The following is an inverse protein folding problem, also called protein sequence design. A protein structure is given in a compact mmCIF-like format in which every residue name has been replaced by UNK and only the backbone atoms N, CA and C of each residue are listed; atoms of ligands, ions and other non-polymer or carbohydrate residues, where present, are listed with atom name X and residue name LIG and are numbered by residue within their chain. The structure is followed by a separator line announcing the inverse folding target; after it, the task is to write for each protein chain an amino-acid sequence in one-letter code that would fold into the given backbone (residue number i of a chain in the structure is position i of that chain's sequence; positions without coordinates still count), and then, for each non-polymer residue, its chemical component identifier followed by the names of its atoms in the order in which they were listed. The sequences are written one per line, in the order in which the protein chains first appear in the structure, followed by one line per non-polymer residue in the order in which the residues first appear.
data_IF_007792128072
#
_entry.id   IF_007792128072
#
_cell.length_a   1.000
_cell.length_b   1.000
_cell.length_c   1.000
_cell.angle_alpha   90.00
_cell.angle_beta   90.00
_cell.angle_gamma   90.00
#
_symmetry.space_group_name_H-M   'P 1'
#
loop_
_entity.id
_entity.type
_entity.pdbx_description
1 polymer ?
#
# COMPACT_ATOMS: atom_id res chain seq x y z
N UNK A 1 -13.78 -21.16 13.17
CA UNK A 1 -14.49 -19.96 12.96
C UNK A 1 -14.29 -19.42 11.69
N UNK A 2 -14.71 -18.79 10.13
CA UNK A 2 -15.14 -18.39 9.48
C UNK A 2 -14.61 -16.83 9.39
N UNK A 3 -13.38 -16.22 9.24
CA UNK A 3 -13.19 -15.42 9.31
C UNK A 3 -13.07 -14.92 7.61
N UNK A 4 -14.53 -13.98 7.66
CA UNK A 4 -14.68 -12.91 6.11
C UNK A 4 -13.58 -11.81 6.07
N UNK A 5 -12.84 -11.04 5.19
CA UNK A 5 -12.31 -9.92 5.07
C UNK A 5 -13.62 -8.86 5.10
N UNK A 6 -13.27 -7.47 5.30
CA UNK A 6 -14.05 -6.67 4.96
C UNK A 6 -13.85 -6.38 3.97
N UNK A 7 -15.37 -5.69 3.10
CA UNK A 7 -15.68 -5.92 1.99
C UNK A 7 -14.68 -4.53 1.58
N UNK A 8 -13.75 -4.85 0.29
CA UNK A 8 -12.89 -4.19 -0.48
C UNK A 8 -10.99 -3.88 0.05
N UNK A 9 -11.05 -4.62 1.05
CA UNK A 9 -9.95 -4.72 1.44
C UNK A 9 -9.17 -6.17 0.92
N UNK A 10 -7.91 -5.98 0.67
CA UNK A 10 -6.93 -6.91 -0.49
C UNK A 10 -6.31 -7.63 0.88
N UNK A 11 -5.58 -9.23 0.70
CA UNK A 11 -4.36 -9.29 0.96
C UNK A 11 -3.61 -9.08 0.39
N UNK A 12 -2.47 -9.05 0.57
CA UNK A 12 -1.20 -8.96 -0.07
C UNK A 12 -0.47 -10.40 0.05
N UNK A 13 0.19 -11.19 -0.73
CA UNK A 13 0.53 -12.39 -0.52
C UNK A 13 1.75 -13.01 -1.36
N UNK A 14 2.89 -13.51 -0.64
CA UNK A 14 3.82 -14.11 -1.71
C UNK A 14 3.22 -14.78 -3.10
N UNK A 15 2.48 -15.08 -3.46
CA UNK A 15 1.91 -15.43 -4.43
C UNK A 15 0.70 -15.91 -4.32
N UNK A 16 -0.26 -15.22 -5.55
CA UNK A 16 -1.53 -15.12 -4.82
C UNK A 16 -2.21 -16.48 -6.33
N UNK A 17 -3.04 -17.53 -5.77
CA UNK A 17 -3.61 -18.63 -6.52
C UNK A 17 -4.30 -18.50 -7.85
N UNK A 18 -4.93 -16.46 -7.61
CA UNK A 18 -5.80 -16.40 -8.55
C UNK A 18 -5.01 -15.68 -9.87
N UNK A 19 -5.13 -16.04 -11.07
CA UNK A 19 -4.21 -15.69 -12.15
C UNK A 19 -4.67 -13.87 -12.37
N UNK A 20 -5.83 -13.57 -12.29
CA UNK A 20 -6.19 -12.20 -12.42
C UNK A 20 -5.96 -11.44 -10.81
N UNK A 21 -5.50 -12.08 -9.75
CA UNK A 21 -5.05 -11.63 -8.39
C UNK A 21 -3.47 -11.22 -8.73
N UNK A 22 -2.84 -11.50 -9.44
CA UNK A 22 -1.18 -11.43 -9.33
C UNK A 22 -0.53 -10.11 -9.00
N UNK A 23 -1.35 -9.03 -9.11
CA UNK A 23 -1.32 -7.91 -8.84
C UNK A 23 -1.03 -7.64 -7.53
N UNK A 24 -1.71 -8.66 -6.30
CA UNK A 24 -1.76 -8.93 -4.74
C UNK A 24 -0.21 -9.53 -4.64
N UNK A 25 0.71 -9.82 -5.46
CA UNK A 25 2.28 -10.42 -5.26
C UNK A 25 2.57 -9.68 -4.37
N UNK A 26 3.10 -9.73 -3.16
CA UNK A 26 3.96 -8.99 -2.74
C UNK A 26 5.39 -8.48 -3.05
N UNK A 27 5.83 -9.09 -3.84
CA UNK A 27 7.27 -9.09 -4.40
C UNK A 27 7.22 -7.84 -5.95
N UNK A 28 5.60 -7.84 -6.23
CA UNK A 28 5.61 -7.15 -6.85
C UNK A 28 5.98 -5.50 -6.53
N UNK A 29 4.32 -5.65 -4.91
CA UNK A 29 4.64 -4.33 -3.98
C UNK A 29 6.16 -3.87 -4.24
N UNK A 30 6.59 -4.65 -3.12
CA UNK A 30 8.12 -4.52 -2.90
C UNK A 30 9.36 -3.86 -3.85
N UNK A 31 9.08 -4.16 -5.62
CA UNK A 31 9.74 -4.30 -6.54
C UNK A 31 10.03 -2.60 -6.83
N UNK A 32 8.08 -2.28 -7.23
CA UNK A 32 7.36 -0.82 -7.30
C UNK A 32 7.77 0.62 -6.75
N UNK A 33 7.72 -0.09 -5.11
CA UNK A 33 8.21 0.58 -3.82
C UNK A 33 9.95 1.04 -4.18
N UNK A 34 10.58 0.23 -4.55
CA UNK A 34 11.82 0.14 -4.38
C UNK A 34 12.27 1.27 -5.72
N UNK A 35 11.60 0.83 -6.55
CA UNK A 35 11.97 1.81 -8.18
C UNK A 35 11.04 3.36 -8.02
N UNK A 36 10.11 3.44 -6.88
CA UNK A 36 9.73 4.65 -6.81
C UNK A 36 10.77 5.88 -5.39
N UNK A 37 11.04 4.87 -4.60
CA UNK A 37 11.89 5.45 -3.68
C UNK A 37 13.08 5.87 -4.32
N UNK A 38 14.09 4.82 -5.22
CA UNK A 38 15.53 5.27 -6.06
C UNK A 38 14.95 6.25 -6.83
N UNK A 39 14.35 6.39 -7.75
CA UNK A 39 14.22 7.78 -8.26
C UNK A 39 13.64 8.67 -7.47
N UNK A 40 12.56 8.75 -6.79
CA UNK A 40 12.36 9.97 -5.52
C UNK A 40 13.39 10.61 -5.37
N UNK A 41 14.62 9.89 -4.57
CA UNK A 41 15.55 10.23 -3.84
C UNK A 41 17.02 10.86 -4.81
N UNK A 42 16.72 10.53 -5.82
CA UNK A 42 17.74 10.76 -6.90
C UNK A 42 17.80 12.13 -7.50
N UNK A 43 16.41 12.59 -7.04
CA UNK A 43 15.91 14.28 -7.36
C UNK A 43 15.92 14.98 -6.54
N UNK A 44 16.29 14.40 -5.16
CA UNK A 44 16.14 14.90 -3.80
C UNK A 44 15.08 15.00 -2.57
N UNK A 45 13.79 14.37 -2.80
CA UNK A 45 12.87 14.00 -2.06
C UNK A 45 13.46 13.08 -1.25
N UNK A 46 12.66 13.35 0.21
CA UNK A 46 12.95 12.54 1.35
C UNK A 46 11.49 11.85 1.74
N UNK A 47 11.47 11.06 2.60
CA UNK A 47 10.09 10.01 2.86
C UNK A 47 9.46 10.56 4.10
N UNK A 48 8.67 11.29 4.15
CA UNK A 48 7.57 11.87 5.32
C UNK A 48 6.44 10.64 6.22
N UNK A 49 6.46 10.13 7.32
CA UNK A 49 5.46 9.17 8.06
C UNK A 49 4.42 10.04 8.71
N UNK A 50 3.59 9.78 7.85
CA UNK A 50 2.09 10.77 9.40
C UNK A 50 1.82 9.23 9.80
N UNK A 51 0.95 9.44 11.57
CA UNK A 51 0.07 8.61 11.62
C UNK A 51 -1.02 8.07 10.95
N UNK A 52 -1.51 7.03 10.74
CA UNK A 52 -2.45 6.26 9.84
C UNK A 52 -4.02 7.01 10.14
N UNK A 53 -4.23 7.38 11.57
CA UNK A 53 -5.41 8.04 12.08
C UNK A 53 -4.87 9.55 12.73
N UNK A 54 -6.00 10.20 11.69
CA UNK A 54 -5.67 12.10 12.32
C UNK A 54 -6.82 12.24 12.77
N UNK A 55 -7.25 13.41 13.25
CA UNK A 55 -8.45 14.47 14.13
C UNK A 55 -9.03 14.36 12.45
N UNK A 56 -10.95 14.06 12.50
CA UNK A 56 -11.73 14.54 11.81
C UNK A 56 -11.55 15.49 11.38
N UNK A 57 -11.28 17.03 12.13
CA UNK A 57 -11.66 18.36 12.08
C UNK A 57 -10.46 18.66 10.51
N UNK A 58 -9.11 17.54 10.77
CA UNK A 58 -7.91 18.04 9.84
C UNK A 58 -8.82 17.36 8.40
N UNK A 59 -9.82 16.41 8.08
CA UNK A 59 -10.62 16.30 7.14
C UNK A 59 -11.52 16.43 6.65
N UNK A 60 -12.49 17.17 7.53
CA UNK A 60 -13.53 18.48 7.71
C UNK A 60 -13.30 19.83 6.83
N UNK A 61 -12.19 20.11 6.55
CA UNK A 61 -11.32 20.98 6.21
C UNK A 61 -11.57 21.72 4.93
N UNK A 62 -12.97 21.30 4.17
CA UNK A 62 -13.34 21.16 3.23
C UNK A 62 -14.53 21.06 2.27
#
# INVERSE_FOLDING_TARGET
MHYRIAKGVFDILPKDPDPEGKWRESHLWQYLETTIRTLVTEFGFHEIRTPIFETTDLFSRS
#
